data_IF_112206146041
#
_entry.id   IF_112206146041
#
_cell.length_a   1.000
_cell.length_b   1.000
_cell.length_c   1.000
_cell.angle_alpha   90.00
_cell.angle_beta   90.00
_cell.angle_gamma   90.00
#
_symmetry.space_group_name_H-M   'P 1'
#
loop_
_entity.id
_entity.type
_entity.pdbx_description
1 polymer ?
#
# COMPACT_ATOMS: atom_id res chain seq x y z
N UNK A 1 -5.48 13.37 -2.88
CA UNK A 1 -4.47 12.75 -3.96
C UNK A 1 -4.15 11.69 -3.25
N UNK A 2 -4.12 10.68 -3.90
CA UNK A 2 -3.56 9.19 -3.83
C UNK A 2 -2.28 8.91 -4.49
N UNK A 3 -1.52 7.80 -4.34
CA UNK A 3 0.08 7.63 -4.99
C UNK A 3 -0.01 6.11 -4.72
N UNK A 4 0.70 5.38 -5.83
CA UNK A 4 0.63 4.22 -5.49
C UNK A 4 2.55 4.16 -6.08
N UNK A 5 3.03 2.70 -5.25
CA UNK A 5 3.79 2.46 -5.84
C UNK A 5 3.79 0.59 -5.84
N UNK A 6 4.63 0.73 -7.38
CA UNK A 6 4.75 -0.93 -7.99
C UNK A 6 5.67 -1.50 -7.84
N UNK A 7 6.93 -1.13 -7.06
CA UNK A 7 8.14 -1.81 -7.03
C UNK A 7 8.72 -3.37 -6.87
N UNK A 8 7.50 -4.00 -6.45
CA UNK A 8 7.50 -5.58 -5.94
C UNK A 8 6.51 -6.26 -7.20
N UNK A 9 6.08 -5.71 -7.95
CA UNK A 9 5.66 -6.33 -9.08
C UNK A 9 4.14 -6.75 -8.65
N UNK A 10 3.76 -5.36 -7.97
CA UNK A 10 2.19 -5.18 -8.02
C UNK A 10 1.59 -4.26 -9.76
N UNK A 11 0.09 -3.89 -9.40
CA UNK A 11 -0.12 -3.86 -10.61
C UNK A 11 -1.45 -2.86 -10.69
N UNK A 12 -1.78 -3.04 -9.08
CA UNK A 12 -2.83 -1.66 -9.28
C UNK A 12 -2.67 -0.27 -9.54
N UNK A 13 -3.51 0.72 -10.12
CA UNK A 13 -3.49 1.87 -10.11
C UNK A 13 -3.80 3.06 -9.13
N UNK A 14 -3.65 4.12 -8.86
CA UNK A 14 -4.23 4.86 -8.37
C UNK A 14 -5.41 5.25 -8.13
N UNK A 15 -6.23 5.10 -8.99
CA UNK A 15 -7.50 5.05 -9.31
C UNK A 15 -8.82 3.79 -8.99
N UNK A 16 -7.88 2.68 -8.53
CA UNK A 16 -8.65 1.70 -7.74
C UNK A 16 -8.56 1.67 -5.98
N UNK A 17 -8.24 2.69 -5.54
CA UNK A 17 -8.59 3.32 -4.45
C UNK A 17 -9.95 4.28 -4.32
N UNK A 18 -10.36 4.30 -3.23
CA UNK A 18 -11.58 5.03 -2.86
C UNK A 18 -10.56 6.05 -1.73
N UNK A 19 -10.84 7.02 -1.98
CA UNK A 19 -10.48 7.92 -1.02
C UNK A 19 -11.50 8.67 0.38
N UNK A 20 -11.52 8.84 1.46
CA UNK A 20 -12.70 9.08 2.10
C UNK A 20 -12.68 10.36 3.11
N UNK A 21 -13.19 11.04 3.25
CA UNK A 21 -12.85 12.78 4.30
C UNK A 21 -14.54 12.40 5.15
N UNK A 22 -14.56 12.31 6.14
CA UNK A 22 -15.59 12.10 7.15
C UNK A 22 -15.09 12.92 8.42
N UNK A 23 -16.52 13.58 9.05
CA UNK A 23 -16.22 14.32 10.07
C UNK A 23 -17.62 13.80 11.20
N UNK A 24 -17.37 12.73 12.08
CA UNK A 24 -17.80 12.02 12.92
C UNK A 24 -19.13 10.89 12.37
N UNK A 25 -19.90 10.79 12.47
CA UNK A 25 -21.11 9.95 12.30
C UNK A 25 -21.72 10.73 10.93
N UNK A 26 -21.26 11.96 10.05
CA UNK A 26 -22.11 12.21 9.10
C UNK A 26 -21.82 11.79 7.75
N UNK A 27 -22.23 12.20 6.56
CA UNK A 27 -21.83 11.44 4.95
C UNK A 27 -20.81 12.08 4.82
N UNK A 28 -19.67 11.63 4.36
CA UNK A 28 -18.20 11.78 3.89
C UNK A 28 -18.67 12.82 3.10
N UNK A 29 -17.48 14.06 3.16
CA UNK A 29 -17.74 15.01 2.04
C UNK A 29 -16.62 14.70 0.92
N UNK A 30 -15.81 13.47 0.86
CA UNK A 30 -15.51 12.80 -0.11
C UNK A 30 -15.45 11.22 0.16
N UNK A 31 -16.38 10.75 -0.73
CA UNK A 31 -15.81 9.31 -0.87
C UNK A 31 -15.61 8.55 -2.38
N UNK A 32 -14.97 9.12 -3.00
CA UNK A 32 -14.75 8.38 -4.32
C UNK A 32 -13.15 7.69 -4.61
N UNK A 33 -13.43 7.81 -6.20
CA UNK A 33 -11.67 7.42 -6.56
C UNK A 33 -11.25 8.36 -7.20
N UNK A 34 -10.27 8.66 -7.38
CA UNK A 34 -9.10 9.44 -7.83
C UNK A 34 -9.28 9.25 -9.37
N UNK A 35 -8.91 10.37 -10.16
CA UNK A 35 -8.78 10.13 -11.60
C UNK A 35 -7.93 10.17 -12.02
N UNK A 36 -6.86 9.71 -12.37
CA UNK A 36 -5.40 9.75 -12.97
C UNK A 36 -5.56 10.20 -14.71
N UNK A 37 -4.73 10.88 -15.10
CA UNK A 37 -4.57 11.49 -15.83
C UNK A 37 -4.40 10.71 -17.68
N UNK A 38 -3.36 9.44 -16.94
CA UNK A 38 -2.91 8.57 -17.70
C UNK A 38 -2.92 6.98 -17.62
N UNK A 39 -3.84 6.76 -16.04
CA UNK A 39 -4.01 5.22 -15.41
C UNK A 39 -2.68 5.38 -14.82
N UNK A 40 -2.14 6.00 -14.49
CA UNK A 40 -0.84 5.90 -13.64
C UNK A 40 -0.92 5.83 -11.96
N UNK A 41 0.51 5.72 -11.27
CA UNK A 41 0.63 5.14 -10.01
C UNK A 41 -0.27 7.07 -9.30
N UNK A 42 -0.65 7.42 -10.10
CA UNK A 42 -1.19 8.76 -9.10
C UNK A 42 -2.54 9.48 -9.53
N UNK A 43 -3.05 9.36 -8.85
CA UNK A 43 -4.63 10.00 -9.01
C UNK A 43 -5.00 11.26 -8.04
N UNK A 44 -5.87 12.00 -8.71
CA UNK A 44 -6.64 13.22 -7.67
C UNK A 44 -8.01 12.64 -7.56
N UNK A 45 -8.05 12.68 -6.37
CA UNK A 45 -9.56 12.55 -5.97
C UNK A 45 -10.29 14.04 -5.52
N UNK A 46 -11.51 14.40 -5.81
CA UNK A 46 -11.67 15.22 -6.14
C UNK A 46 -12.13 16.35 -4.80
N UNK A 47 -12.45 17.56 -4.91
CA UNK A 47 -12.91 18.91 -4.26
C UNK A 47 -13.66 18.84 -3.49
N UNK A 48 -13.53 18.93 -2.35
CA UNK A 48 -15.03 19.21 -1.73
C UNK A 48 -14.64 20.55 -0.68
N UNK A 49 -16.27 21.03 -0.17
CA UNK A 49 -16.02 22.43 0.65
C UNK A 49 -16.33 21.61 2.17
N UNK A 50 -15.32 21.89 2.68
CA UNK A 50 -15.14 21.86 4.47
C UNK A 50 -15.50 22.87 5.12
N UNK A 51 -16.07 22.20 6.64
CA UNK A 51 -16.56 23.60 7.56
C UNK A 51 -15.57 23.71 8.19
N UNK A 52 -14.88 24.52 8.60
CA UNK A 52 -14.08 25.21 9.14
C UNK A 52 -13.45 25.14 10.71
N UNK A 53 -13.17 24.62 11.27
CA UNK A 53 -13.09 24.11 12.90
C UNK A 53 -13.23 22.45 13.06
N UNK A 54 -14.12 21.85 12.04
CA UNK A 54 -14.23 20.32 12.08
C UNK A 54 -13.06 19.52 11.90
N UNK A 55 -13.23 18.14 12.50
CA UNK A 55 -12.02 17.81 12.12
C UNK A 55 -12.98 16.04 11.25
N UNK A 56 -11.61 16.05 10.72
CA UNK A 56 -12.13 15.39 9.11
C UNK A 56 -11.51 14.24 9.23
N UNK A 57 -11.73 12.65 9.90
CA UNK A 57 -11.23 11.50 9.84
C UNK A 57 -10.80 11.34 8.18
N UNK A 58 -9.47 10.94 7.75
CA UNK A 58 -9.30 10.93 6.26
C UNK A 58 -8.91 8.59 6.69
N UNK A 59 -9.51 8.49 5.48
CA UNK A 59 -9.51 7.06 5.04
C UNK A 59 -8.89 6.67 3.60
N UNK A 60 -8.59 5.31 3.21
CA UNK A 60 -8.49 5.05 2.41
C UNK A 60 -9.66 3.18 1.92
N UNK A 61 -10.04 2.77 1.11
CA UNK A 61 -10.19 1.30 0.72
C UNK A 61 -9.62 1.30 -0.50
N UNK A 62 -8.97 0.21 -0.81
CA UNK A 62 -8.67 -0.40 -1.84
C UNK A 62 -7.94 -1.81 -1.74
N UNK A 63 -7.18 -2.16 -3.08
CA UNK A 63 -6.87 -3.61 -3.05
C UNK A 63 -6.13 -4.07 -2.23
N UNK A 64 -6.09 -5.53 -1.40
CA UNK A 64 -5.16 -6.09 -0.68
C UNK A 64 -3.66 -6.18 -0.98
N UNK A 65 -3.00 -6.24 -0.26
CA UNK A 65 -1.20 -6.58 -0.93
C UNK A 65 -0.63 -5.36 -1.41
N UNK A 66 -0.93 -3.85 -0.30
CA UNK A 66 -0.55 -2.84 -0.22
C UNK A 66 -0.47 -2.49 1.14
N UNK A 67 0.65 -1.68 1.57
CA UNK A 67 1.14 -1.05 2.65
C UNK A 67 0.91 0.65 2.67
N UNK A 68 0.25 0.74 3.39
CA UNK A 68 -0.10 2.60 3.04
C UNK A 68 0.94 3.29 4.29
N UNK A 69 1.77 4.51 3.69
CA UNK A 69 1.78 5.67 4.47
C UNK A 69 0.91 6.29 5.54
N UNK A 70 1.52 7.02 6.07
CA UNK A 70 0.83 7.69 7.04
C UNK A 70 0.50 9.22 6.32
N UNK A 71 -0.55 9.74 6.07
CA UNK A 71 -1.56 10.97 5.50
C UNK A 71 -0.52 11.90 5.72
N UNK A 72 -0.15 12.63 4.64
CA UNK A 72 0.54 13.91 4.64
C UNK A 72 -0.29 15.15 3.87
N UNK A 73 -0.18 16.16 4.53
CA UNK A 73 -1.16 17.07 4.59
C UNK A 73 -0.50 18.64 3.89
N UNK A 74 -0.13 19.41 2.73
CA UNK A 74 0.33 20.89 3.03
C UNK A 74 -0.27 21.97 3.65
N UNK A 75 -1.05 21.60 4.32
CA UNK A 75 -1.40 22.70 5.60
C UNK A 75 -2.68 21.71 6.24
N UNK A 76 -3.29 22.59 7.03
CA UNK A 76 -4.10 22.60 8.06
C UNK A 76 -3.38 21.78 9.68
N UNK A 77 -4.41 21.45 10.34
CA UNK A 77 -3.60 20.86 11.51
C UNK A 77 -4.05 19.26 11.66
N UNK A 78 -2.78 18.69 11.54
CA UNK A 78 -3.17 17.19 11.16
C UNK A 78 -2.43 16.34 12.55
N UNK A 79 -3.10 15.13 12.49
CA UNK A 79 -2.85 14.18 13.77
C UNK A 79 -3.32 12.86 13.89
N UNK A 80 -2.25 11.92 13.20
CA UNK A 80 -2.33 10.63 12.44
C UNK A 80 -3.12 11.23 11.04
N UNK A 81 -4.39 10.72 11.31
CA UNK A 81 -5.60 10.79 10.29
C UNK A 81 -6.48 11.79 10.24
N UNK A 82 -6.54 12.34 11.21
CA UNK A 82 -7.00 13.37 11.60
C UNK A 82 -6.95 15.01 11.30
N UNK A 83 -7.76 15.36 10.69
CA UNK A 83 -7.20 16.54 9.72
C UNK A 83 -8.30 17.66 9.79
N UNK A 84 -7.88 18.91 10.57
CA UNK A 84 -8.71 20.00 11.21
C UNK A 84 -8.30 21.35 10.66
N UNK A 85 -9.07 22.18 9.56
CA UNK A 85 -9.07 22.96 8.63
C UNK A 85 -9.77 24.31 9.38
N UNK A 86 -8.65 25.59 9.29
CA UNK A 86 -9.12 26.85 9.21
C UNK A 86 -9.81 27.43 8.77
N UNK A 87 -10.79 28.78 8.60
CA UNK A 87 -11.41 29.63 7.60
C UNK A 87 -10.86 30.28 6.49
N UNK A 88 -10.87 29.58 5.34
CA UNK A 88 -10.43 29.93 3.84
C UNK A 88 -9.13 28.91 3.88
N UNK A 89 -8.96 27.99 4.32
CA UNK A 89 -7.71 26.91 4.39
C UNK A 89 -8.07 26.15 2.85
N UNK A 90 -7.11 26.01 2.10
CA UNK A 90 -7.13 24.85 0.77
C UNK A 90 -5.95 24.26 1.11
N UNK A 91 -6.59 22.95 1.17
CA UNK A 91 -5.28 21.43 1.77
C UNK A 91 -5.81 20.52 1.07
N UNK A 92 -4.17 19.91 0.27
CA UNK A 92 -4.09 18.77 -0.08
C UNK A 92 -3.21 18.00 0.49
N UNK A 93 -3.83 16.59 0.88
CA UNK A 93 -3.77 15.14 1.58
C UNK A 93 -3.43 14.20 0.74
N UNK A 94 -2.43 13.88 0.51
CA UNK A 94 -1.73 12.81 0.24
C UNK A 94 -1.31 11.46 1.24
N UNK A 95 -1.93 10.28 0.59
CA UNK A 95 -1.56 9.08 1.08
C UNK A 95 -0.98 8.13 -0.08
N UNK A 96 -0.26 7.52 0.05
CA UNK A 96 1.42 6.35 -0.35
C UNK A 96 0.96 4.96 -0.22
N UNK A 97 0.92 4.61 -1.17
CA UNK A 97 0.40 2.57 -0.91
C UNK A 97 1.91 2.00 -1.52
N UNK A 98 2.59 1.18 -1.28
CA UNK A 98 3.66 0.64 -1.44
C UNK A 98 3.01 -1.11 -1.78
N UNK A 99 3.25 -1.48 -2.61
CA UNK A 99 2.91 -3.10 -3.09
C UNK A 99 3.61 -3.79 -1.78
N UNK A 100 3.32 -4.93 -1.73
CA UNK A 100 3.92 -6.18 -0.89
C UNK A 100 5.16 -6.94 -1.41
N UNK A 101 6.14 -7.07 -1.27
CA UNK A 101 7.47 -7.85 -2.13
C UNK A 101 6.61 -9.38 -1.51
N UNK A 102 6.37 -10.13 -2.56
CA UNK A 102 5.93 -11.53 -2.27
C UNK A 102 7.53 -12.41 -2.23
N UNK A 103 7.48 -13.78 -1.74
CA UNK A 103 8.72 -14.43 -1.45
C UNK A 103 8.01 -15.87 -1.97
N UNK A 104 9.32 -16.46 -2.28
CA UNK A 104 9.15 -18.13 -2.27
C UNK A 104 10.33 -18.33 -1.67
N UNK A 105 9.87 -19.55 -0.71
CA UNK A 105 10.71 -20.49 0.37
C UNK A 105 11.26 -21.88 -0.83
N UNK A 106 11.93 -22.41 -0.82
CA UNK A 106 12.27 -23.77 -1.29
C UNK A 106 12.92 -24.19 0.06
N UNK A 107 12.42 -25.61 0.84
CA UNK A 107 12.99 -26.56 1.37
C UNK A 107 12.57 -27.40 1.21
N UNK A 108 14.07 -28.41 1.47
CA UNK A 108 14.82 -29.69 0.55
C UNK A 108 14.89 -30.37 2.32
N UNK A 109 13.57 -31.37 2.22
CA UNK A 109 13.65 -32.49 2.77
C UNK A 109 14.22 -33.74 2.16
N UNK A 110 15.68 -33.98 2.35
CA UNK A 110 16.39 -35.55 2.35
C UNK A 110 16.20 -36.62 2.98
N UNK A 111 15.28 -37.41 2.51
CA UNK A 111 14.55 -39.07 3.26
C UNK A 111 16.23 -39.69 2.98
N UNK A 112 17.35 -40.29 4.16
CA UNK A 112 18.06 -41.48 3.82
C UNK A 112 17.80 -42.73 4.56
N UNK A 113 16.76 -43.42 3.95
CA UNK A 113 16.32 -44.84 4.76
C UNK A 113 16.90 -45.77 3.68
N UNK A 114 18.09 -45.85 2.97
CA UNK A 114 18.81 -46.70 2.57
C UNK A 114 20.01 -46.55 2.54
N UNK A 115 20.51 -45.74 4.13
CA UNK A 115 22.08 -45.47 4.60
C UNK A 115 22.75 -44.39 3.46
N UNK A 116 21.85 -43.58 3.00
CA UNK A 116 22.48 -42.25 2.54
C UNK A 116 23.06 -41.52 4.46
N UNK A 117 23.66 -40.44 3.77
CA UNK A 117 24.19 -39.12 4.38
C UNK A 117 23.94 -38.13 3.85
N UNK A 118 23.00 -37.65 2.95
CA UNK A 118 22.90 -36.67 1.93
C UNK A 118 22.09 -35.53 3.07
N UNK A 119 22.97 -34.01 3.04
CA UNK A 119 21.87 -33.18 3.95
C UNK A 119 21.18 -32.14 2.41
N UNK A 120 20.62 -31.26 2.75
CA UNK A 120 19.98 -30.48 1.94
C UNK A 120 20.79 -29.30 1.07
N UNK A 121 21.23 -29.02 1.97
CA UNK A 121 23.00 -28.09 1.02
C UNK A 121 23.89 -29.09 0.02
N UNK A 122 23.93 -30.45 0.32
CA UNK A 122 24.01 -31.33 -1.30
C UNK A 122 23.48 -31.31 -2.42
N UNK A 123 22.28 -30.60 -2.18
CA UNK A 123 21.56 -30.62 -3.53
C UNK A 123 21.52 -28.79 -3.90
N UNK A 124 22.36 -28.59 -5.29
CA UNK A 124 22.58 -27.53 -5.45
C UNK A 124 20.27 -27.20 -6.08
N UNK A 125 19.84 -26.09 -5.90
CA UNK A 125 18.29 -25.48 -5.42
C UNK A 125 18.61 -24.21 -6.49
N UNK A 126 17.48 -24.21 -7.36
CA UNK A 126 17.44 -22.98 -8.12
C UNK A 126 15.86 -22.39 -8.51
N UNK A 127 15.19 -21.22 -8.18
CA UNK A 127 14.24 -20.80 -8.56
C UNK A 127 14.41 -20.15 -9.67
N UNK A 128 13.84 -20.39 -10.87
CA UNK A 128 14.50 -19.98 -12.25
C UNK A 128 15.70 -20.60 -12.78
N UNK A 129 16.60 -19.37 -12.81
CA UNK A 129 18.33 -19.53 -13.04
C UNK A 129 18.42 -19.12 -12.18
N UNK A 130 18.23 -18.30 -10.70
CA UNK A 130 18.87 -18.23 -9.96
C UNK A 130 18.97 -19.30 -8.90
N UNK A 131 20.39 -19.16 -7.94
CA UNK A 131 20.79 -20.27 -7.19
C UNK A 131 20.40 -19.63 -5.67
N UNK A 132 19.57 -20.35 -4.82
CA UNK A 132 18.84 -19.98 -3.75
C UNK A 132 19.86 -21.26 -2.24
N UNK A 133 19.49 -20.49 -1.66
CA UNK A 133 19.76 -21.44 -0.11
C UNK A 133 18.16 -22.40 0.14
N UNK A 134 18.81 -23.30 1.02
CA UNK A 134 17.37 -23.73 2.00
C UNK A 134 16.48 -23.02 2.86
N UNK A 135 15.27 -23.41 2.85
CA UNK A 135 14.59 -22.80 3.71
C UNK A 135 14.98 -21.11 3.93
N UNK A 136 15.35 -20.47 2.77
CA UNK A 136 15.64 -19.12 3.01
C UNK A 136 14.83 -18.57 2.30
N UNK A 137 14.26 -17.43 2.04
CA UNK A 137 13.07 -16.52 1.32
C UNK A 137 13.82 -15.84 0.13
N UNK A 138 13.47 -15.94 -0.74
CA UNK A 138 13.98 -15.63 -2.32
C UNK A 138 12.65 -14.86 -2.93
N UNK A 139 12.82 -13.28 -2.81
CA UNK A 139 12.03 -12.57 -3.82
C UNK A 139 11.37 -12.58 -4.81
#
# INVERSE_FOLDING_TARGET
MKQVINDDGGTFLADEWTLTAQSGSDTPIIDEQGTSSDGGETALTGTAEATAGLTYTLSELGPDGYTPSTWSCDGGTLVGSDLTLSLGEVVICTITNDDQQAYIIVDKTVVNDNGGSAVADDFSLTVDSNAVLDEVAYP
#
